data_IF_664014923892
#
_entry.id   IF_664014923892
#
_cell.length_a   1.000
_cell.length_b   1.000
_cell.length_c   1.000
_cell.angle_alpha   90.00
_cell.angle_beta   90.00
_cell.angle_gamma   90.00
#
_symmetry.space_group_name_H-M   'P 1'
#
loop_
_entity.id
_entity.type
_entity.pdbx_description
1 polymer ?
2 polymer ?
3 polymer ?
4 water ?
#
# COMPACT_ATOMS: atom_id res chain seq x y z
N UNK A 2 -25.29 6.88 -7.70
CA UNK A 2 -26.17 7.75 -8.48
C UNK A 2 -27.10 8.53 -7.53
N UNK A 3 -28.37 8.68 -7.94
CA UNK A 3 -29.51 9.03 -7.09
C UNK A 3 -29.54 10.51 -6.74
N UNK A 4 -28.43 11.03 -6.22
CA UNK A 4 -28.33 12.47 -6.07
C UNK A 4 -28.27 13.16 -7.44
N UNK A 5 -27.55 12.56 -8.39
CA UNK A 5 -27.30 13.28 -9.64
C UNK A 5 -28.50 13.32 -10.56
N UNK A 6 -29.49 12.48 -10.33
CA UNK A 6 -30.71 12.47 -11.13
C UNK A 6 -31.87 13.18 -10.44
N UNK A 7 -31.62 13.82 -9.29
CA UNK A 7 -32.68 14.65 -8.72
C UNK A 7 -32.91 15.86 -9.61
N UNK A 8 -34.15 16.34 -9.60
CA UNK A 8 -34.46 17.60 -10.25
C UNK A 8 -34.22 18.80 -9.36
N UNK A 9 -34.31 20.00 -9.95
CA UNK A 9 -34.00 21.22 -9.18
C UNK A 9 -34.91 21.47 -8.02
N UNK A 10 -36.23 21.19 -8.13
CA UNK A 10 -37.07 21.40 -6.96
C UNK A 10 -36.72 20.45 -5.84
N UNK A 11 -36.22 19.25 -6.20
CA UNK A 11 -35.82 18.28 -5.20
C UNK A 11 -34.53 18.71 -4.53
N UNK A 12 -33.52 19.08 -5.33
CA UNK A 12 -32.33 19.72 -4.76
C UNK A 12 -32.69 20.92 -3.87
N UNK A 13 -33.54 21.81 -4.35
CA UNK A 13 -33.88 23.01 -3.57
C UNK A 13 -34.50 22.67 -2.22
N UNK A 14 -35.20 21.54 -2.12
CA UNK A 14 -35.81 21.27 -0.86
C UNK A 14 -34.80 20.91 0.23
N UNK A 15 -33.55 20.60 -0.13
CA UNK A 15 -32.53 20.32 0.87
C UNK A 15 -31.96 21.58 1.50
N UNK A 16 -32.10 22.75 0.86
CA UNK A 16 -31.50 23.98 1.39
C UNK A 16 -32.00 24.25 2.79
N UNK A 17 -31.06 24.52 3.70
CA UNK A 17 -31.20 24.81 5.11
C UNK A 17 -31.41 23.56 5.96
N UNK A 18 -31.45 22.37 5.36
CA UNK A 18 -31.49 21.16 6.18
C UNK A 18 -30.07 20.79 6.58
N UNK A 19 -29.96 20.11 7.71
CA UNK A 19 -28.72 19.47 8.13
C UNK A 19 -28.66 18.08 7.54
N UNK A 20 -27.60 17.78 6.77
CA UNK A 20 -27.51 16.47 6.12
C UNK A 20 -26.21 15.78 6.48
N UNK A 21 -26.24 14.46 6.33
CA UNK A 21 -25.06 13.61 6.31
C UNK A 21 -24.84 13.17 4.87
N UNK A 22 -23.65 13.43 4.35
CA UNK A 22 -23.26 13.07 2.98
C UNK A 22 -22.15 12.05 3.07
N UNK A 23 -22.31 10.95 2.36
CA UNK A 23 -21.23 9.99 2.19
C UNK A 23 -20.71 10.14 0.76
N UNK A 24 -19.40 10.09 0.62
CA UNK A 24 -18.79 10.30 -0.68
C UNK A 24 -17.67 9.30 -0.91
N UNK A 25 -17.08 9.42 -2.10
CA UNK A 25 -15.98 8.56 -2.53
C UNK A 25 -14.95 8.39 -1.44
N UNK A 26 -14.33 7.21 -1.44
CA UNK A 26 -13.25 6.85 -0.52
C UNK A 26 -13.69 6.97 0.92
N UNK A 27 -14.98 6.70 1.18
CA UNK A 27 -15.57 6.69 2.52
C UNK A 27 -15.37 8.02 3.25
N UNK A 28 -15.33 9.10 2.50
CA UNK A 28 -15.44 10.43 3.08
C UNK A 28 -16.88 10.71 3.50
N UNK A 29 -17.01 11.38 4.64
CA UNK A 29 -18.30 11.63 5.27
C UNK A 29 -18.34 13.07 5.75
N UNK A 30 -19.50 13.71 5.63
CA UNK A 30 -19.68 15.11 5.91
C UNK A 30 -21.02 15.26 6.61
N UNK A 31 -21.07 16.11 7.60
CA UNK A 31 -22.34 16.58 8.17
C UNK A 31 -22.34 18.10 8.16
N UNK A 32 -23.44 18.71 7.71
CA UNK A 32 -23.48 20.15 7.58
C UNK A 32 -24.84 20.62 7.08
N UNK A 33 -24.97 21.94 7.00
CA UNK A 33 -26.20 22.60 6.65
C UNK A 33 -26.15 22.95 5.17
N UNK A 34 -27.14 22.50 4.42
CA UNK A 34 -27.10 22.70 2.97
C UNK A 34 -27.29 24.18 2.63
N UNK A 35 -26.30 24.74 1.95
CA UNK A 35 -26.42 26.09 1.43
C UNK A 35 -27.04 26.07 0.05
N UNK A 36 -26.57 25.17 -0.81
CA UNK A 36 -27.08 25.08 -2.17
C UNK A 36 -26.53 23.82 -2.82
N UNK A 37 -27.06 23.53 -4.01
CA UNK A 37 -26.51 22.51 -4.89
C UNK A 37 -26.28 23.20 -6.22
N UNK A 38 -25.09 23.07 -6.77
CA UNK A 38 -24.88 23.58 -8.10
C UNK A 38 -25.73 22.74 -9.06
N UNK A 39 -26.66 23.32 -9.82
CA UNK A 39 -27.47 22.48 -10.72
C UNK A 39 -26.69 22.00 -11.94
N UNK A 40 -25.53 22.58 -12.24
CA UNK A 40 -24.74 22.12 -13.38
C UNK A 40 -23.97 20.85 -13.04
N UNK A 41 -23.28 20.86 -11.91
CA UNK A 41 -22.40 19.79 -11.48
C UNK A 41 -23.03 18.85 -10.49
N UNK A 42 -24.14 19.25 -9.86
CA UNK A 42 -24.69 18.63 -8.66
C UNK A 42 -23.77 18.73 -7.43
N UNK A 43 -22.73 19.57 -7.47
CA UNK A 43 -21.91 19.79 -6.28
C UNK A 43 -22.78 20.28 -5.13
N UNK A 44 -22.64 19.66 -3.97
CA UNK A 44 -23.36 20.05 -2.76
C UNK A 44 -22.47 20.95 -1.92
N UNK A 45 -23.01 22.09 -1.49
CA UNK A 45 -22.29 23.05 -0.67
C UNK A 45 -22.93 23.07 0.73
N UNK A 46 -22.16 22.67 1.73
CA UNK A 46 -22.52 22.62 3.14
C UNK A 46 -21.86 23.75 3.89
N UNK A 47 -22.48 24.13 5.00
CA UNK A 47 -21.96 25.11 5.94
C UNK A 47 -21.90 24.45 7.30
N UNK A 48 -20.77 24.65 7.99
CA UNK A 48 -20.59 24.15 9.34
C UNK A 48 -20.39 25.30 10.29
N UNK A 49 -21.15 25.26 11.38
CA UNK A 49 -20.98 26.16 12.50
C UNK A 49 -19.97 25.51 13.46
N UNK A 50 -18.79 26.12 13.57
CA UNK A 50 -17.69 25.55 14.33
C UNK A 50 -17.74 25.97 15.81
N UNK A 51 -17.03 25.20 16.63
CA UNK A 51 -17.08 25.37 18.08
C UNK A 51 -16.56 26.74 18.50
N UNK A 52 -15.61 27.30 17.75
CA UNK A 52 -15.03 28.59 18.09
C UNK A 52 -15.92 29.75 17.63
N UNK A 53 -17.09 29.42 17.11
CA UNK A 53 -18.04 30.39 16.61
C UNK A 53 -17.93 30.74 15.15
N UNK A 54 -16.89 30.27 14.45
CA UNK A 54 -16.77 30.62 13.05
C UNK A 54 -17.55 29.62 12.20
N UNK A 55 -17.53 29.83 10.89
CA UNK A 55 -18.22 29.01 9.91
C UNK A 55 -17.26 28.58 8.81
N UNK A 56 -17.39 27.32 8.39
CA UNK A 56 -16.70 26.87 7.21
C UNK A 56 -17.73 26.45 6.19
N UNK A 57 -17.25 26.32 4.94
CA UNK A 57 -18.07 25.99 3.78
C UNK A 57 -17.34 24.86 3.06
N UNK A 58 -18.06 23.77 2.76
CA UNK A 58 -17.45 22.63 2.09
C UNK A 58 -18.27 22.28 0.87
N UNK A 59 -17.58 22.12 -0.26
CA UNK A 59 -18.17 21.64 -1.49
C UNK A 59 -17.77 20.20 -1.69
N UNK A 60 -18.78 19.37 -1.97
CA UNK A 60 -18.58 17.95 -2.31
C UNK A 60 -18.93 17.80 -3.79
N UNK A 61 -17.97 17.29 -4.56
CA UNK A 61 -18.19 17.13 -6.00
C UNK A 61 -19.39 16.22 -6.24
N UNK A 62 -20.26 16.65 -7.13
CA UNK A 62 -21.48 15.88 -7.36
C UNK A 62 -21.18 14.46 -7.78
N UNK A 63 -20.13 14.28 -8.60
CA UNK A 63 -19.77 12.94 -9.06
C UNK A 63 -19.20 12.05 -7.94
N UNK A 64 -18.79 12.64 -6.80
CA UNK A 64 -18.33 11.83 -5.69
C UNK A 64 -19.41 11.51 -4.66
N UNK A 65 -20.57 12.14 -4.75
CA UNK A 65 -21.63 11.90 -3.78
C UNK A 65 -22.17 10.50 -3.94
N UNK A 66 -22.30 9.77 -2.84
CA UNK A 66 -22.98 8.49 -2.85
C UNK A 66 -24.36 8.56 -2.22
N UNK A 67 -24.49 9.03 -0.96
CA UNK A 67 -25.77 9.20 -0.28
C UNK A 67 -25.86 10.55 0.43
N UNK A 68 -27.10 11.04 0.53
CA UNK A 68 -27.42 12.26 1.26
C UNK A 68 -28.63 11.94 2.14
N UNK A 69 -28.44 12.05 3.44
CA UNK A 69 -29.47 11.73 4.42
C UNK A 69 -29.78 12.97 5.23
N UNK A 70 -31.07 13.29 5.33
CA UNK A 70 -31.49 14.45 6.10
C UNK A 70 -31.49 14.09 7.59
N UNK A 71 -30.81 14.92 8.38
CA UNK A 71 -30.63 14.75 9.81
C UNK A 71 -31.53 15.67 10.65
N UNK A 72 -31.81 16.87 10.16
CA UNK A 72 -32.61 17.84 10.90
C UNK A 72 -33.10 18.88 9.92
N UNK A 73 -34.20 19.55 10.28
CA UNK A 73 -34.88 20.47 9.37
C UNK A 73 -34.36 21.90 9.44
N UNK A 74 -33.87 22.33 10.59
CA UNK A 74 -33.23 23.64 10.67
C UNK A 74 -34.18 24.82 10.75
N UNK A 75 -33.94 25.72 11.69
CA UNK A 75 -34.88 26.77 12.02
C UNK A 75 -34.47 28.11 11.39
N UNK A 76 -35.13 29.18 11.82
CA UNK A 76 -34.91 30.51 11.25
C UNK A 76 -33.54 31.07 11.56
N UNK A 77 -32.87 30.57 12.59
CA UNK A 77 -31.51 31.04 12.89
C UNK A 77 -30.51 30.53 11.87
N UNK A 78 -30.69 29.29 11.39
CA UNK A 78 -29.87 28.79 10.30
C UNK A 78 -30.00 29.71 9.10
N UNK A 79 -31.25 29.99 8.68
CA UNK A 79 -31.48 30.87 7.53
C UNK A 79 -30.75 32.19 7.70
N UNK A 80 -30.79 32.78 8.90
CA UNK A 80 -30.15 34.07 9.08
C UNK A 80 -28.65 33.94 8.99
N UNK A 81 -28.09 32.90 9.61
CA UNK A 81 -26.65 32.66 9.56
C UNK A 81 -26.16 32.51 8.12
N UNK A 82 -26.81 31.65 7.33
CA UNK A 82 -26.33 31.48 5.95
C UNK A 82 -26.55 32.76 5.15
N UNK A 83 -27.55 33.56 5.53
CA UNK A 83 -27.78 34.84 4.86
C UNK A 83 -26.60 35.80 5.03
N UNK A 84 -25.94 35.78 6.19
CA UNK A 84 -24.81 36.66 6.46
C UNK A 84 -23.47 35.95 6.33
N UNK A 85 -23.43 34.89 5.52
CA UNK A 85 -22.22 34.10 5.37
C UNK A 85 -21.19 34.85 4.55
N UNK A 86 -21.59 35.41 3.41
CA UNK A 86 -20.70 36.21 2.58
C UNK A 86 -21.03 37.70 2.66
N UNK B 2 12.78 -36.09 -2.12
CA UNK B 2 12.75 -35.21 -0.95
C UNK B 2 11.45 -34.41 -0.92
N UNK B 3 10.67 -34.53 0.16
CA UNK B 3 9.39 -33.83 0.23
C UNK B 3 9.59 -32.31 0.17
N UNK B 4 10.71 -31.82 0.69
CA UNK B 4 10.94 -30.37 0.70
C UNK B 4 11.05 -29.83 -0.72
N UNK B 5 11.86 -30.49 -1.53
CA UNK B 5 12.29 -29.94 -2.81
C UNK B 5 11.13 -29.75 -3.77
N UNK B 6 10.04 -30.46 -3.54
CA UNK B 6 8.91 -30.46 -4.46
C UNK B 6 7.66 -29.86 -3.81
N UNK B 7 7.83 -29.11 -2.73
CA UNK B 7 6.75 -28.27 -2.22
C UNK B 7 6.60 -27.03 -3.09
N UNK B 8 5.43 -26.45 -3.09
CA UNK B 8 5.24 -25.22 -3.83
C UNK B 8 5.62 -24.00 -3.00
N UNK B 9 5.64 -22.82 -3.61
CA UNK B 9 6.03 -21.62 -2.86
C UNK B 9 5.04 -21.21 -1.79
N UNK B 10 3.74 -21.40 -2.01
CA UNK B 10 2.80 -21.12 -0.93
C UNK B 10 3.07 -21.99 0.28
N UNK B 11 3.48 -23.23 0.05
CA UNK B 11 3.81 -24.09 1.17
C UNK B 11 5.12 -23.65 1.83
N UNK B 12 6.16 -23.38 1.04
CA UNK B 12 7.39 -22.83 1.62
C UNK B 12 7.11 -21.57 2.45
N UNK B 13 6.31 -20.65 1.92
CA UNK B 13 6.07 -19.38 2.59
C UNK B 13 5.42 -19.58 3.95
N UNK B 14 4.61 -20.63 4.08
CA UNK B 14 3.91 -20.86 5.33
C UNK B 14 4.87 -21.22 6.46
N UNK B 15 6.05 -21.77 6.12
CA UNK B 15 7.01 -22.12 7.16
C UNK B 15 7.73 -20.92 7.77
N UNK B 16 7.68 -19.75 7.13
CA UNK B 16 8.34 -18.58 7.70
C UNK B 16 7.84 -18.34 9.12
N UNK B 17 8.79 -18.05 10.01
CA UNK B 17 8.58 -17.74 11.43
C UNK B 17 8.37 -19.02 12.27
N UNK B 18 8.35 -20.20 11.67
CA UNK B 18 8.26 -21.43 12.43
C UNK B 18 9.65 -21.97 12.78
N UNK B 19 9.74 -22.63 13.92
CA UNK B 19 10.95 -23.37 14.26
C UNK B 19 10.88 -24.74 13.59
N UNK B 20 11.96 -25.11 12.92
CA UNK B 20 12.01 -26.40 12.23
C UNK B 20 13.32 -27.10 12.59
N UNK B 21 13.30 -28.42 12.40
CA UNK B 21 14.51 -29.23 12.38
C UNK B 21 14.73 -29.69 10.96
N UNK B 22 15.92 -29.43 10.42
CA UNK B 22 16.31 -29.80 9.08
C UNK B 22 17.39 -30.85 9.17
N UNK B 23 17.16 -32.00 8.53
CA UNK B 23 18.19 -33.01 8.34
C UNK B 23 18.73 -32.86 6.93
N UNK B 24 20.06 -32.92 6.79
CA UNK B 24 20.73 -32.61 5.55
C UNK B 24 21.76 -33.70 5.23
N UNK B 25 22.27 -33.67 3.99
CA UNK B 25 23.34 -34.56 3.55
C UNK B 25 24.42 -34.75 4.61
N UNK B 26 24.95 -35.98 4.68
CA UNK B 26 26.13 -36.31 5.49
C UNK B 26 25.87 -36.18 6.99
N UNK B 27 24.66 -36.55 7.42
CA UNK B 27 24.27 -36.57 8.83
C UNK B 27 24.42 -35.20 9.49
N UNK B 28 24.14 -34.14 8.73
CA UNK B 28 24.08 -32.80 9.30
C UNK B 28 22.66 -32.46 9.72
N UNK B 29 22.51 -31.90 10.93
CA UNK B 29 21.20 -31.56 11.46
C UNK B 29 21.23 -30.14 12.02
N UNK B 30 20.15 -29.39 11.74
CA UNK B 30 20.03 -27.99 12.02
C UNK B 30 18.67 -27.79 12.68
N UNK B 31 18.61 -26.86 13.61
CA UNK B 31 17.34 -26.47 14.22
C UNK B 31 17.29 -24.96 14.27
N UNK B 32 16.20 -24.34 13.83
CA UNK B 32 16.13 -22.90 13.90
C UNK B 32 14.84 -22.35 13.34
N UNK B 33 14.74 -21.02 13.35
CA UNK B 33 13.53 -20.32 12.95
C UNK B 33 13.63 -19.91 11.49
N UNK B 34 12.60 -20.22 10.71
CA UNK B 34 12.69 -20.05 9.27
C UNK B 34 12.50 -18.58 8.90
N UNK B 35 13.49 -18.03 8.23
CA UNK B 35 13.43 -16.70 7.67
C UNK B 35 12.82 -16.70 6.28
N UNK B 36 13.30 -17.59 5.41
CA UNK B 36 12.82 -17.68 4.05
C UNK B 36 13.36 -18.97 3.43
N UNK B 37 12.83 -19.29 2.24
CA UNK B 37 13.38 -20.31 1.37
C UNK B 37 13.58 -19.68 0.00
N UNK B 38 14.75 -19.83 -0.58
CA UNK B 38 14.97 -19.27 -1.91
C UNK B 38 14.13 -20.06 -2.90
N UNK B 39 13.20 -19.43 -3.64
CA UNK B 39 12.38 -20.22 -4.57
C UNK B 39 13.17 -20.75 -5.78
N UNK B 40 14.34 -20.20 -6.08
CA UNK B 40 15.15 -20.68 -7.20
C UNK B 40 15.83 -22.01 -6.85
N UNK B 41 16.48 -22.06 -5.69
CA UNK B 41 17.36 -23.14 -5.27
C UNK B 41 16.77 -24.03 -4.19
N UNK B 42 15.71 -23.56 -3.53
CA UNK B 42 15.12 -24.17 -2.34
C UNK B 42 16.07 -24.12 -1.13
N UNK B 43 17.12 -23.29 -1.18
CA UNK B 43 17.95 -23.07 0.01
C UNK B 43 17.06 -22.52 1.12
N UNK B 44 17.15 -23.15 2.30
CA UNK B 44 16.46 -22.73 3.51
C UNK B 44 17.35 -21.81 4.33
N UNK B 45 16.78 -20.71 4.81
CA UNK B 45 17.52 -19.78 5.67
C UNK B 45 16.89 -19.84 7.06
N UNK B 46 17.69 -20.24 8.05
CA UNK B 46 17.27 -20.42 9.44
C UNK B 46 17.97 -19.40 10.31
N UNK B 47 17.31 -19.04 11.41
CA UNK B 47 17.82 -18.09 12.41
C UNK B 47 17.86 -18.78 13.77
N UNK B 48 19.00 -18.68 14.46
CA UNK B 48 19.15 -19.24 15.78
C UNK B 48 19.37 -18.11 16.77
N UNK B 49 18.68 -18.24 17.90
CA UNK B 49 18.87 -17.38 19.05
C UNK B 49 19.86 -18.05 19.98
N UNK B 50 21.03 -17.43 20.16
CA UNK B 50 22.09 -18.03 20.93
C UNK B 50 21.99 -17.61 22.40
N UNK B 51 22.75 -18.31 23.23
CA UNK B 51 22.58 -18.19 24.69
C UNK B 51 22.82 -16.77 25.18
N UNK B 52 23.71 -16.03 24.54
CA UNK B 52 24.10 -14.68 24.97
C UNK B 52 23.25 -13.60 24.38
N UNK B 53 22.15 -13.97 23.72
CA UNK B 53 21.28 -13.00 23.12
C UNK B 53 21.57 -12.71 21.67
N UNK B 54 22.69 -13.18 21.13
CA UNK B 54 22.95 -12.88 19.74
C UNK B 54 22.21 -13.87 18.85
N UNK B 55 22.29 -13.65 17.55
CA UNK B 55 21.54 -14.39 16.54
C UNK B 55 22.54 -14.83 15.48
N UNK B 56 22.40 -16.07 15.01
CA UNK B 56 23.13 -16.54 13.85
C UNK B 56 22.14 -16.91 12.75
N UNK B 57 22.62 -16.86 11.50
CA UNK B 57 21.83 -17.19 10.34
C UNK B 57 22.52 -18.31 9.61
N UNK B 58 21.76 -19.33 9.24
CA UNK B 58 22.30 -20.51 8.59
C UNK B 58 21.49 -20.80 7.34
N UNK B 59 22.18 -20.90 6.21
CA UNK B 59 21.58 -21.35 4.98
C UNK B 59 21.95 -22.80 4.73
N UNK B 60 20.94 -23.60 4.39
CA UNK B 60 21.15 -25.00 4.06
C UNK B 60 20.83 -25.14 2.58
N UNK B 61 21.76 -25.67 1.82
CA UNK B 61 21.58 -25.74 0.37
C UNK B 61 20.41 -26.66 0.07
N UNK B 62 19.56 -26.22 -0.85
CA UNK B 62 18.35 -26.97 -1.16
C UNK B 62 18.63 -28.40 -1.60
N UNK B 63 19.73 -28.60 -2.35
CA UNK B 63 20.13 -29.93 -2.85
C UNK B 63 20.59 -30.87 -1.75
N UNK B 64 20.86 -30.35 -0.57
CA UNK B 64 21.27 -31.16 0.56
C UNK B 64 20.16 -31.38 1.58
N UNK B 65 19.03 -30.69 1.45
CA UNK B 65 17.94 -30.91 2.37
C UNK B 65 17.39 -32.32 2.17
N UNK B 66 17.21 -33.05 3.27
CA UNK B 66 16.52 -34.33 3.25
C UNK B 66 15.13 -34.27 3.85
N UNK B 67 14.99 -33.86 5.12
CA UNK B 67 13.71 -33.67 5.77
C UNK B 67 13.63 -32.31 6.45
N UNK B 68 12.41 -31.77 6.54
CA UNK B 68 12.11 -30.54 7.28
C UNK B 68 10.91 -30.82 8.16
N UNK B 69 11.09 -30.72 9.47
CA UNK B 69 10.03 -30.99 10.44
C UNK B 69 9.72 -29.76 11.27
N UNK B 70 8.44 -29.42 11.39
CA UNK B 70 8.07 -28.28 12.22
C UNK B 70 8.09 -28.67 13.69
N UNK B 71 8.75 -27.86 14.50
CA UNK B 71 8.82 -28.04 15.94
C UNK B 71 7.97 -27.06 16.73
N UNK B 72 7.79 -25.84 16.25
CA UNK B 72 7.10 -24.82 17.02
C UNK B 72 6.65 -23.70 16.08
N UNK B 73 5.61 -23.00 16.52
CA UNK B 73 4.96 -22.00 15.70
C UNK B 73 5.47 -20.59 15.95
N UNK B 74 6.09 -20.33 17.09
CA UNK B 74 6.72 -19.04 17.28
C UNK B 74 5.72 -17.90 17.39
N UNK B 75 6.05 -16.91 18.20
CA UNK B 75 5.09 -15.93 18.70
C UNK B 75 5.47 -14.53 18.22
N UNK B 76 4.79 -13.54 18.78
CA UNK B 76 5.07 -12.15 18.43
C UNK B 76 6.53 -11.81 18.67
N UNK B 77 7.10 -12.32 19.76
CA UNK B 77 8.49 -11.96 20.10
C UNK B 77 9.47 -12.49 19.06
N UNK B 78 9.30 -13.75 18.63
CA UNK B 78 10.15 -14.32 17.60
C UNK B 78 10.05 -13.50 16.31
N UNK B 79 8.83 -13.20 15.90
CA UNK B 79 8.63 -12.46 14.65
C UNK B 79 9.26 -11.07 14.74
N UNK B 80 9.16 -10.43 15.91
CA UNK B 80 9.77 -9.11 16.04
C UNK B 80 11.29 -9.24 15.92
N UNK B 81 11.87 -10.28 16.54
CA UNK B 81 13.32 -10.44 16.48
C UNK B 81 13.77 -10.65 15.05
N UNK B 82 13.07 -11.52 14.31
CA UNK B 82 13.48 -11.82 12.93
C UNK B 82 13.36 -10.59 12.04
N UNK B 83 12.47 -9.65 12.37
CA UNK B 83 12.36 -8.46 11.55
C UNK B 83 13.38 -7.39 11.92
N UNK B 84 14.12 -7.55 13.01
CA UNK B 84 15.26 -6.69 13.32
C UNK B 84 16.59 -7.39 13.18
N UNK B 85 16.64 -8.38 12.32
CA UNK B 85 17.86 -9.17 12.15
C UNK B 85 18.95 -8.40 11.42
N UNK B 86 18.59 -7.68 10.38
CA UNK B 86 19.52 -6.99 9.48
C UNK B 86 19.49 -5.49 9.67
N UNK C 1 -17.95 -7.68 -6.26
CA UNK C 1 -16.63 -7.26 -5.81
C UNK C 1 -15.53 -7.78 -6.75
N UNK C 2 -14.30 -7.28 -6.55
CA UNK C 2 -13.20 -7.63 -7.43
C UNK C 2 -13.01 -9.16 -7.45
N UNK C 3 -12.60 -9.67 -8.60
CA UNK C 3 -12.41 -11.11 -8.74
C UNK C 3 -11.29 -11.62 -7.83
N UNK C 4 -11.45 -12.86 -7.38
CA UNK C 4 -10.47 -13.44 -6.48
C UNK C 4 -9.12 -13.54 -7.19
N UNK C 5 -8.04 -13.43 -6.42
CA UNK C 5 -6.71 -13.57 -6.98
C UNK C 5 -6.48 -15.04 -7.34
N UNK C 6 -5.98 -15.28 -8.55
CA UNK C 6 -5.76 -16.65 -8.96
C UNK C 6 -4.71 -17.30 -8.08
N UNK C 7 -4.75 -18.63 -8.02
CA UNK C 7 -3.74 -19.36 -7.26
C UNK C 7 -2.35 -19.14 -7.86
N UNK C 8 -2.28 -19.06 -9.19
CA UNK C 8 -0.99 -18.82 -9.84
C UNK C 8 -0.44 -17.46 -9.43
N UNK C 9 -1.28 -16.42 -9.44
CA UNK C 9 -0.83 -15.09 -9.02
C UNK C 9 -0.39 -15.11 -7.56
N UNK C 10 -1.08 -15.88 -6.72
CA UNK C 10 -0.69 -15.97 -5.32
C UNK C 10 0.67 -16.65 -5.17
N UNK C 11 0.91 -17.69 -5.96
CA UNK C 11 2.19 -18.40 -5.92
C UNK C 11 3.31 -17.49 -6.38
N UNK C 12 3.04 -16.66 -7.39
CA UNK C 12 4.03 -15.72 -7.89
C UNK C 12 4.38 -14.67 -6.85
N UNK C 13 3.37 -14.19 -6.10
CA UNK C 13 3.65 -13.24 -5.02
C UNK C 13 4.47 -13.89 -3.93
N UNK C 14 4.19 -15.17 -3.63
CA UNK C 14 4.95 -15.89 -2.62
C UNK C 14 6.40 -16.08 -3.06
N UNK C 15 6.63 -16.45 -4.32
CA UNK C 15 8.01 -16.55 -4.78
C UNK C 15 8.71 -15.20 -4.64
N UNK C 16 8.02 -14.11 -4.98
CA UNK C 16 8.68 -12.81 -4.93
C UNK C 16 9.00 -12.44 -3.49
N UNK C 17 8.10 -12.77 -2.56
CA UNK C 17 8.34 -12.49 -1.15
C UNK C 17 9.51 -13.31 -0.62
N UNK C 18 9.53 -14.61 -0.94
CA UNK C 18 10.63 -15.48 -0.54
C UNK C 18 11.96 -15.03 -1.13
N UNK C 19 11.95 -14.67 -2.41
CA UNK C 19 13.20 -14.27 -3.10
C UNK C 19 13.73 -12.97 -2.52
N UNK C 20 12.84 -12.00 -2.32
CA UNK C 20 13.27 -10.75 -1.73
C UNK C 20 13.97 -10.99 -0.41
N UNK C 21 13.35 -11.79 0.47
CA UNK C 21 13.96 -12.06 1.76
C UNK C 21 15.31 -12.75 1.63
N UNK C 22 15.40 -13.73 0.72
CA UNK C 22 16.67 -14.40 0.45
C UNK C 22 17.73 -13.41 -0.03
N UNK C 23 17.37 -12.55 -0.99
CA UNK C 23 18.32 -11.56 -1.48
C UNK C 23 18.80 -10.65 -0.35
N UNK C 24 17.89 -10.23 0.55
CA UNK C 24 18.29 -9.40 1.69
C UNK C 24 19.30 -10.15 2.54
N UNK C 25 19.11 -11.46 2.70
CA UNK C 25 20.00 -12.25 3.55
C UNK C 25 21.38 -12.39 2.91
N UNK C 26 21.45 -12.33 1.57
CA UNK C 26 22.76 -12.36 0.91
C UNK C 26 23.46 -11.02 1.06
N UNK C 27 22.72 -9.93 0.85
CA UNK C 27 23.26 -8.60 1.06
C UNK C 27 23.80 -8.44 2.48
N UNK C 28 23.13 -9.05 3.46
CA UNK C 28 23.56 -8.91 4.85
C UNK C 28 24.94 -9.51 5.13
N UNK C 29 25.47 -10.35 4.24
CA UNK C 29 26.75 -10.97 4.48
C UNK C 29 27.90 -10.08 4.05
N UNK C 30 27.63 -9.04 3.27
CA UNK C 30 28.66 -8.09 2.88
C UNK C 30 29.36 -7.56 4.13
N UNK C 31 30.70 -7.59 4.10
CA UNK C 31 31.46 -7.12 5.24
C UNK C 31 31.48 -8.03 6.46
N UNK C 32 31.15 -9.30 6.27
CA UNK C 32 31.12 -10.27 7.35
C UNK C 32 31.93 -11.50 6.98
N UNK C 33 32.35 -12.21 8.01
CA UNK C 33 32.83 -13.57 7.82
C UNK C 33 31.65 -14.48 7.61
N UNK C 34 31.89 -15.55 6.87
CA UNK C 34 30.91 -16.59 6.66
C UNK C 34 31.62 -17.92 6.86
N UNK C 35 31.03 -18.79 7.67
CA UNK C 35 31.52 -20.14 7.81
C UNK C 35 30.78 -21.06 6.84
N UNK C 36 31.40 -22.20 6.57
CA UNK C 36 30.78 -23.20 5.71
C UNK C 36 30.98 -24.60 6.29
N UNK C 37 30.01 -25.47 6.04
CA UNK C 37 30.15 -26.91 6.25
C UNK C 37 30.22 -27.53 4.85
N UNK C 38 31.37 -28.15 4.53
CA UNK C 38 31.61 -28.73 3.21
C UNK C 38 31.42 -30.24 3.24
N UNK C 39 31.67 -30.89 2.10
CA UNK C 39 31.76 -32.33 2.08
C UNK C 39 32.79 -32.84 3.07
N UNK C 40 32.58 -34.06 3.56
CA UNK C 40 33.46 -34.74 4.50
C UNK C 40 33.34 -34.14 5.90
N UNK C 41 32.46 -33.18 6.11
CA UNK C 41 32.31 -32.58 7.41
C UNK C 41 33.26 -31.45 7.67
N UNK C 42 34.01 -31.04 6.65
CA UNK C 42 35.02 -30.03 6.82
C UNK C 42 34.34 -28.70 7.12
N UNK C 43 34.86 -27.98 8.09
CA UNK C 43 34.34 -26.68 8.47
C UNK C 43 35.42 -25.63 8.17
N UNK C 44 35.03 -24.62 7.40
CA UNK C 44 35.93 -23.57 6.94
C UNK C 44 35.22 -22.23 7.14
N UNK C 45 36.00 -21.16 7.02
CA UNK C 45 35.42 -19.84 7.10
C UNK C 45 36.26 -18.88 6.28
N UNK C 46 35.61 -17.80 5.86
CA UNK C 46 36.25 -16.78 5.04
C UNK C 46 35.55 -15.45 5.18
N UNK C 47 36.17 -14.42 4.59
CA UNK C 47 35.52 -13.13 4.40
C UNK C 47 34.59 -13.20 3.19
N UNK C 48 33.34 -12.79 3.38
CA UNK C 48 32.38 -12.85 2.30
C UNK C 48 32.75 -11.84 1.24
N UNK C 49 32.72 -12.25 -0.02
CA UNK C 49 32.84 -11.34 -1.15
C UNK C 49 31.53 -11.21 -1.93
N UNK C 50 31.03 -12.32 -2.45
CA UNK C 50 29.84 -12.28 -3.29
C UNK C 50 29.28 -13.69 -3.44
N UNK C 51 28.02 -13.77 -3.87
CA UNK C 51 27.52 -15.01 -4.41
C UNK C 51 26.98 -14.73 -5.81
N UNK C 52 26.96 -15.77 -6.62
CA UNK C 52 26.15 -15.74 -7.82
C UNK C 52 24.67 -15.73 -7.40
N UNK C 53 23.81 -15.17 -8.24
CA UNK C 53 22.40 -15.09 -7.90
C UNK C 53 21.54 -16.19 -8.53
N UNK C 54 22.03 -16.88 -9.54
CA UNK C 54 21.30 -18.00 -10.11
C UNK C 54 21.58 -19.29 -9.35
N UNK C 55 22.85 -19.52 -9.03
CA UNK C 55 23.33 -20.66 -8.25
C UNK C 55 24.15 -20.11 -7.10
N UNK C 56 24.05 -20.72 -5.93
CA UNK C 56 24.67 -20.17 -4.74
C UNK C 56 26.16 -20.55 -4.62
N UNK C 57 26.96 -20.12 -5.61
CA UNK C 57 28.41 -20.17 -5.50
C UNK C 57 28.91 -18.98 -4.71
N UNK C 58 29.90 -19.17 -3.85
CA UNK C 58 30.45 -18.11 -3.01
C UNK C 58 31.85 -17.70 -3.44
N UNK C 59 32.06 -16.40 -3.64
CA UNK C 59 33.36 -15.80 -3.82
C UNK C 59 33.80 -15.24 -2.48
N UNK C 60 34.95 -15.71 -1.98
CA UNK C 60 35.42 -15.38 -0.64
C UNK C 60 36.91 -15.10 -0.67
N UNK C 61 37.37 -14.45 0.38
CA UNK C 61 38.79 -14.18 0.57
C UNK C 61 39.20 -14.64 1.96
N UNK C 62 40.49 -14.93 2.10
CA UNK C 62 41.08 -15.42 3.34
C UNK C 62 40.33 -16.65 3.84
N UNK C 63 40.14 -17.60 2.93
CA UNK C 63 39.52 -18.87 3.29
C UNK C 63 40.45 -19.67 4.19
N UNK C 64 39.98 -19.95 5.41
CA UNK C 64 40.72 -20.72 6.40
C UNK C 64 40.23 -22.16 6.37
N UNK C 65 41.09 -23.08 5.92
CA UNK C 65 40.80 -24.50 5.96
C UNK C 65 41.69 -25.23 6.94
N UNK C 66 41.42 -26.53 7.17
CA UNK C 66 42.26 -27.30 8.09
C UNK C 66 43.70 -27.45 7.64
N UNK C 67 44.04 -27.14 6.38
CA UNK C 67 45.43 -27.26 5.94
C UNK C 67 46.07 -25.93 5.61
N UNK C 68 45.35 -24.82 5.70
CA UNK C 68 45.96 -23.53 5.42
C UNK C 68 44.94 -22.47 5.03
N UNK C 69 45.48 -21.32 4.64
CA UNK C 69 44.69 -20.18 4.24
C UNK C 69 44.85 -19.94 2.73
N UNK C 70 43.74 -19.79 2.06
CA UNK C 70 43.69 -19.52 0.62
C UNK C 70 43.22 -18.09 0.45
N UNK C 71 44.06 -17.25 -0.18
CA UNK C 71 43.82 -15.80 -0.23
C UNK C 71 42.52 -15.46 -0.93
N UNK C 72 42.22 -16.15 -2.02
CA UNK C 72 40.99 -15.96 -2.78
C UNK C 72 40.45 -17.33 -3.12
N UNK C 73 39.15 -17.49 -3.01
CA UNK C 73 38.57 -18.78 -3.34
C UNK C 73 37.16 -18.60 -3.87
N UNK C 74 36.76 -19.60 -4.66
CA UNK C 74 35.39 -19.79 -5.13
C UNK C 74 34.92 -21.13 -4.57
N UNK C 75 33.92 -21.08 -3.70
CA UNK C 75 33.32 -22.28 -3.15
C UNK C 75 32.07 -22.52 -3.96
N UNK C 76 32.06 -23.61 -4.71
CA UNK C 76 30.92 -23.91 -5.54
C UNK C 76 29.72 -24.35 -4.71
N UNK C 77 28.53 -24.01 -5.23
CA UNK C 77 27.29 -24.45 -4.58
C UNK C 77 27.31 -25.94 -4.31
N UNK C 78 27.80 -26.74 -5.26
CA UNK C 78 27.89 -28.17 -5.06
C UNK C 78 28.88 -28.60 -3.98
N UNK C 79 29.84 -27.75 -3.61
CA UNK C 79 30.79 -28.07 -2.55
C UNK C 79 30.20 -27.89 -1.15
N UNK C 80 29.08 -27.16 -1.03
CA UNK C 80 28.61 -26.63 0.25
C UNK C 80 27.39 -27.43 0.69
N UNK C 81 27.33 -27.76 1.97
CA UNK C 81 26.09 -28.23 2.60
C UNK C 81 25.35 -27.09 3.29
N UNK C 82 26.05 -26.29 4.10
CA UNK C 82 25.44 -25.14 4.74
C UNK C 82 26.48 -24.04 4.93
N UNK C 83 25.96 -22.82 5.13
CA UNK C 83 26.77 -21.67 5.49
C UNK C 83 26.11 -20.93 6.66
N UNK C 84 26.93 -20.27 7.47
CA UNK C 84 26.42 -19.61 8.67
C UNK C 84 27.18 -18.30 8.85
N UNK C 85 26.45 -17.27 9.29
CA UNK C 85 27.09 -16.00 9.62
C UNK C 85 26.31 -15.31 10.71
N UNK C 86 26.98 -14.33 11.34
CA UNK C 86 26.37 -13.54 12.41
C UNK C 86 26.14 -12.14 11.88
N UNK C 87 24.89 -11.68 11.73
CA UNK C 87 24.69 -10.31 11.22
C UNK C 87 25.27 -9.15 12.11
N UNK D 1 12.40 -19.17 -32.32
CA UNK D 1 13.77 -18.94 -31.90
C UNK D 1 13.81 -18.16 -30.58
N UNK D 2 13.49 -16.88 -30.60
CA UNK D 2 13.44 -16.05 -29.38
C UNK D 2 14.69 -16.26 -28.52
N UNK D 3 15.82 -15.82 -29.09
CA UNK D 3 17.16 -16.07 -28.59
C UNK D 3 17.92 -14.79 -28.28
N UNK D 4 17.22 -13.69 -28.02
CA UNK D 4 17.91 -12.48 -27.59
C UNK D 4 18.59 -12.74 -26.25
N UNK D 5 19.71 -12.07 -25.97
CA UNK D 5 20.33 -12.23 -24.65
C UNK D 5 19.33 -11.93 -23.55
N UNK D 6 19.27 -12.83 -22.57
CA UNK D 6 18.36 -12.69 -21.45
C UNK D 6 16.90 -12.93 -21.76
N UNK D 7 16.53 -13.15 -23.02
CA UNK D 7 15.10 -13.20 -23.33
C UNK D 7 14.44 -14.41 -22.70
N UNK D 8 15.07 -15.57 -22.77
CA UNK D 8 14.48 -16.75 -22.16
C UNK D 8 14.39 -16.59 -20.66
N UNK D 9 15.45 -16.02 -20.06
CA UNK D 9 15.45 -15.73 -18.64
C UNK D 9 14.26 -14.87 -18.30
N UNK D 10 14.00 -13.86 -19.11
CA UNK D 10 12.94 -12.91 -18.81
C UNK D 10 11.59 -13.61 -18.71
N UNK D 11 11.34 -14.56 -19.60
CA UNK D 11 10.07 -15.27 -19.57
C UNK D 11 9.98 -16.14 -18.32
N UNK D 12 11.08 -16.77 -17.93
CA UNK D 12 11.06 -17.56 -16.70
C UNK D 12 10.86 -16.66 -15.48
N UNK D 13 11.43 -15.46 -15.48
CA UNK D 13 11.15 -14.53 -14.38
C UNK D 13 9.69 -14.14 -14.32
N UNK D 14 9.07 -13.87 -15.48
CA UNK D 14 7.63 -13.63 -15.51
C UNK D 14 6.84 -14.85 -15.03
N UNK D 15 7.23 -16.06 -15.46
CA UNK D 15 6.51 -17.25 -14.99
C UNK D 15 6.62 -17.38 -13.49
N UNK D 16 7.81 -17.14 -12.95
CA UNK D 16 8.06 -17.31 -11.53
C UNK D 16 7.44 -16.21 -10.70
N UNK D 17 7.57 -14.97 -11.14
CA UNK D 17 7.23 -13.82 -10.28
C UNK D 17 6.07 -13.00 -10.81
N UNK D 18 5.53 -13.32 -11.99
CA UNK D 18 4.38 -12.56 -12.45
C UNK D 18 4.65 -11.07 -12.44
N UNK D 19 3.66 -10.31 -11.94
CA UNK D 19 3.73 -8.85 -11.99
C UNK D 19 4.86 -8.29 -11.14
N UNK D 20 5.48 -9.11 -10.30
CA UNK D 20 6.61 -8.68 -9.49
C UNK D 20 7.97 -8.91 -10.16
N UNK D 21 7.99 -9.43 -11.39
CA UNK D 21 9.27 -9.73 -12.05
C UNK D 21 10.18 -8.50 -12.14
N UNK D 22 9.65 -7.35 -12.54
CA UNK D 22 10.49 -6.16 -12.63
C UNK D 22 11.10 -5.81 -11.28
N UNK D 23 10.34 -5.95 -10.21
CA UNK D 23 10.85 -5.55 -8.90
C UNK D 23 11.98 -6.46 -8.48
N UNK D 24 11.83 -7.76 -8.71
CA UNK D 24 12.86 -8.72 -8.36
C UNK D 24 14.10 -8.53 -9.23
N UNK D 25 13.92 -8.30 -10.54
CA UNK D 25 15.08 -8.02 -11.39
C UNK D 25 15.83 -6.78 -10.93
N UNK D 26 15.09 -5.78 -10.44
CA UNK D 26 15.76 -4.57 -9.95
C UNK D 26 16.52 -4.84 -8.69
N UNK D 27 15.95 -5.66 -7.80
CA UNK D 27 16.64 -6.03 -6.57
C UNK D 27 17.91 -6.82 -6.88
N UNK D 28 17.82 -7.80 -7.78
CA UNK D 28 18.98 -8.61 -8.11
C UNK D 28 20.09 -7.76 -8.72
N UNK D 29 19.73 -6.88 -9.65
CA UNK D 29 20.67 -5.91 -10.19
C UNK D 29 21.39 -5.14 -9.09
N UNK D 30 20.65 -4.62 -8.11
CA UNK D 30 21.28 -3.85 -7.06
C UNK D 30 22.14 -4.74 -6.15
N UNK D 31 21.68 -5.96 -5.86
CA UNK D 31 22.49 -6.86 -5.05
C UNK D 31 23.79 -7.17 -5.77
N UNK D 32 23.72 -7.46 -7.07
CA UNK D 32 24.91 -7.76 -7.82
C UNK D 32 25.87 -6.57 -7.82
N UNK D 33 25.33 -5.37 -8.04
CA UNK D 33 26.11 -4.15 -7.95
C UNK D 33 26.86 -4.07 -6.61
N UNK D 34 26.12 -4.19 -5.51
CA UNK D 34 26.73 -4.14 -4.19
C UNK D 34 27.85 -5.18 -4.04
N UNK D 35 27.65 -6.36 -4.62
CA UNK D 35 28.72 -7.35 -4.64
C UNK D 35 29.88 -6.86 -5.49
N UNK D 36 29.60 -6.66 -6.77
CA UNK D 36 30.63 -6.27 -7.73
C UNK D 36 31.33 -4.97 -7.30
N UNK D 37 30.75 -4.21 -6.37
CA UNK D 37 31.40 -3.00 -5.87
C UNK D 37 32.73 -3.33 -5.20
N UNK D 38 32.78 -4.41 -4.43
CA UNK D 38 33.94 -4.71 -3.61
C UNK D 38 34.04 -6.21 -3.33
N UNK D 39 33.78 -7.02 -4.34
CA UNK D 39 33.79 -8.48 -4.17
C UNK D 39 35.14 -8.95 -3.62
N UNK E 3 -53.28 33.08 -15.01
CA UNK E 3 -52.84 31.77 -15.50
C UNK E 3 -51.56 31.34 -14.77
N UNK E 4 -51.57 30.12 -14.24
CA UNK E 4 -50.59 29.68 -13.27
C UNK E 4 -49.19 29.55 -13.88
N UNK E 5 -48.18 29.69 -13.04
CA UNK E 5 -46.82 29.37 -13.46
C UNK E 5 -46.69 27.86 -13.66
N UNK E 6 -46.11 27.46 -14.78
CA UNK E 6 -45.98 26.03 -15.02
C UNK E 6 -44.97 25.40 -14.05
N UNK E 7 -45.03 24.06 -13.95
CA UNK E 7 -44.04 23.35 -13.16
C UNK E 7 -42.66 23.60 -13.73
N UNK E 8 -42.54 23.64 -15.05
CA UNK E 8 -41.25 23.83 -15.67
C UNK E 8 -40.67 25.20 -15.30
N UNK E 9 -41.50 26.24 -15.36
CA UNK E 9 -41.06 27.56 -14.91
C UNK E 9 -40.60 27.57 -13.45
N UNK E 10 -41.28 26.81 -12.58
CA UNK E 10 -40.84 26.66 -11.20
C UNK E 10 -39.50 25.94 -11.11
N UNK E 11 -39.32 24.88 -11.89
CA UNK E 11 -38.02 24.23 -11.93
C UNK E 11 -36.95 25.18 -12.39
N UNK E 12 -37.24 25.99 -13.40
CA UNK E 12 -36.22 26.91 -13.92
C UNK E 12 -35.85 27.97 -12.89
N UNK E 13 -36.81 28.42 -12.10
CA UNK E 13 -36.50 29.38 -11.06
C UNK E 13 -35.66 28.76 -9.97
N UNK E 14 -35.93 27.50 -9.64
CA UNK E 14 -35.15 26.79 -8.63
C UNK E 14 -33.73 26.56 -9.12
N UNK E 15 -33.57 26.18 -10.38
CA UNK E 15 -32.21 26.08 -10.95
C UNK E 15 -31.48 27.41 -10.84
N UNK E 16 -32.15 28.49 -11.17
CA UNK E 16 -31.50 29.78 -11.13
C UNK E 16 -31.15 30.18 -9.72
N UNK E 17 -32.05 29.92 -8.76
CA UNK E 17 -31.74 30.19 -7.37
C UNK E 17 -30.55 29.36 -6.89
N UNK E 18 -30.55 28.05 -7.19
CA UNK E 18 -29.44 27.18 -6.80
C UNK E 18 -28.12 27.65 -7.41
N UNK E 19 -28.17 28.03 -8.68
CA UNK E 19 -26.93 28.42 -9.38
C UNK E 19 -26.39 29.74 -8.85
N UNK E 20 -27.30 30.68 -8.58
CA UNK E 20 -26.88 31.96 -8.01
C UNK E 20 -26.18 31.76 -6.67
N UNK E 21 -26.75 30.94 -5.80
CA UNK E 21 -26.13 30.69 -4.50
C UNK E 21 -24.76 30.04 -4.66
N UNK E 22 -24.66 29.07 -5.58
CA UNK E 22 -23.38 28.44 -5.86
C UNK E 22 -22.36 29.44 -6.37
N UNK E 23 -22.75 30.29 -7.33
CA UNK E 23 -21.84 31.27 -7.90
C UNK E 23 -21.37 32.27 -6.86
N UNK E 24 -22.26 32.68 -5.97
CA UNK E 24 -21.82 33.50 -4.84
C UNK E 24 -20.80 32.76 -3.97
N UNK E 25 -20.96 31.44 -3.79
CA UNK E 25 -20.02 30.74 -2.94
C UNK E 25 -18.65 30.65 -3.60
N UNK E 26 -18.60 30.66 -4.94
CA UNK E 26 -17.30 30.68 -5.61
C UNK E 26 -16.65 32.05 -5.50
N UNK E 27 -17.43 33.11 -5.72
CA UNK E 27 -16.92 34.47 -5.59
C UNK E 27 -16.37 34.69 -4.20
N UNK E 28 -17.00 34.10 -3.16
CA UNK E 28 -16.53 34.22 -1.78
C UNK E 28 -15.15 33.61 -1.56
N UNK E 29 -14.63 32.80 -2.49
CA UNK E 29 -13.35 32.16 -2.31
C UNK E 29 -12.20 33.03 -2.77
N UNK E 30 -12.50 34.09 -3.51
CA UNK E 30 -11.46 34.98 -3.99
C UNK E 30 -10.72 35.58 -2.80
N UNK E 31 -9.38 35.57 -2.87
CA UNK E 31 -8.57 36.07 -1.79
C UNK E 31 -8.56 35.22 -0.53
N UNK E 32 -8.92 33.95 -0.62
CA UNK E 32 -8.89 33.00 0.50
C UNK E 32 -8.07 31.77 0.16
N UNK E 33 -7.60 31.09 1.21
CA UNK E 33 -7.10 29.73 1.05
C UNK E 33 -8.27 28.78 0.84
N UNK E 34 -7.99 27.67 0.17
CA UNK E 34 -8.95 26.59 0.00
C UNK E 34 -8.20 25.29 0.24
N UNK E 35 -8.79 24.42 1.05
CA UNK E 35 -8.30 23.08 1.25
C UNK E 35 -9.03 22.14 0.30
N UNK E 36 -8.41 21.00 0.04
CA UNK E 36 -9.00 19.98 -0.81
C UNK E 36 -8.79 18.60 -0.20
N UNK E 37 -9.79 17.76 -0.38
CA UNK E 37 -9.66 16.32 -0.15
C UNK E 37 -9.54 15.65 -1.51
N UNK E 38 -8.41 15.01 -1.77
CA UNK E 38 -8.15 14.36 -3.04
C UNK E 38 -8.24 12.84 -2.91
N UNK E 39 -7.84 12.14 -3.96
CA UNK E 39 -7.79 10.70 -3.92
C UNK E 39 -6.70 10.20 -2.99
N UNK E 40 -6.81 8.93 -2.63
CA UNK E 40 -5.89 8.27 -1.70
C UNK E 40 -5.84 8.97 -0.35
N UNK E 41 -6.89 9.69 -0.01
CA UNK E 41 -6.99 10.34 1.30
C UNK E 41 -6.14 11.58 1.44
N UNK E 42 -5.54 12.05 0.33
CA UNK E 42 -4.59 13.15 0.39
C UNK E 42 -5.31 14.47 0.66
N UNK E 43 -4.78 15.24 1.60
CA UNK E 43 -5.30 16.56 1.92
C UNK E 43 -4.25 17.59 1.53
N UNK E 44 -4.65 18.58 0.70
CA UNK E 44 -3.79 19.67 0.28
C UNK E 44 -4.52 20.98 0.51
N UNK E 45 -3.79 22.07 0.37
CA UNK E 45 -4.42 23.38 0.46
C UNK E 45 -3.62 24.34 -0.40
N UNK E 46 -4.29 25.43 -0.81
CA UNK E 46 -3.73 26.43 -1.70
C UNK E 46 -4.44 27.77 -1.55
N UNK E 47 -3.89 28.77 -2.23
CA UNK E 47 -4.56 30.04 -2.41
C UNK E 47 -5.49 29.93 -3.60
N UNK E 48 -6.74 30.32 -3.42
CA UNK E 48 -7.71 30.24 -4.51
C UNK E 48 -7.37 31.21 -5.61
N UNK E 49 -7.48 30.75 -6.87
CA UNK E 49 -7.43 31.64 -8.02
C UNK E 49 -8.73 31.73 -8.79
N UNK E 50 -9.21 30.61 -9.32
CA UNK E 50 -10.43 30.61 -10.10
C UNK E 50 -10.97 29.19 -10.15
N UNK E 51 -12.23 29.07 -10.55
CA UNK E 51 -12.75 27.80 -11.01
C UNK E 51 -13.32 28.02 -12.40
N UNK E 52 -13.37 26.96 -13.18
CA UNK E 52 -14.20 26.96 -14.37
C UNK E 52 -15.67 26.90 -13.94
N UNK E 53 -16.53 27.42 -14.80
CA UNK E 53 -17.95 27.56 -14.49
C UNK E 53 -18.78 26.50 -15.17
N UNK E 54 -18.17 25.72 -16.07
CA UNK E 54 -18.81 24.52 -16.60
C UNK E 54 -18.44 23.28 -15.77
N UNK E 55 -17.16 23.04 -15.61
CA UNK E 55 -16.64 21.92 -14.83
C UNK E 55 -15.88 22.51 -13.65
N UNK E 56 -15.99 21.86 -12.50
CA UNK E 56 -15.47 22.41 -11.25
C UNK E 56 -13.97 22.17 -11.12
N UNK E 57 -13.21 22.63 -12.12
CA UNK E 57 -11.75 22.66 -12.04
C UNK E 57 -11.30 23.88 -11.25
N UNK E 58 -10.20 23.73 -10.49
CA UNK E 58 -9.70 24.80 -9.66
C UNK E 58 -8.29 25.22 -10.10
N UNK E 59 -8.14 26.51 -10.34
CA UNK E 59 -6.84 27.12 -10.57
C UNK E 59 -6.38 27.75 -9.26
N UNK E 60 -5.21 27.33 -8.78
CA UNK E 60 -4.75 27.73 -7.45
C UNK E 60 -3.27 28.08 -7.55
N UNK E 61 -2.78 28.73 -6.50
CA UNK E 61 -1.38 29.08 -6.37
C UNK E 61 -0.89 28.65 -4.99
N UNK E 62 0.43 28.50 -4.89
CA UNK E 62 1.08 28.01 -3.67
C UNK E 62 0.36 26.79 -3.11
N UNK E 63 0.24 25.76 -3.97
CA UNK E 63 -0.38 24.50 -3.55
C UNK E 63 0.56 23.72 -2.66
N UNK E 64 0.12 23.46 -1.44
CA UNK E 64 0.87 22.73 -0.43
C UNK E 64 0.45 21.27 -0.44
N UNK E 65 1.38 20.37 -0.85
CA UNK E 65 1.13 18.94 -0.81
C UNK E 65 2.09 18.26 0.15
N UNK E 66 1.90 16.98 0.45
CA UNK E 66 2.82 16.30 1.35
C UNK E 66 4.24 16.21 0.85
N UNK E 67 4.51 16.52 -0.42
CA UNK E 67 5.86 16.49 -0.97
C UNK E 67 6.47 17.88 -1.03
N UNK E 68 5.68 18.87 -1.38
CA UNK E 68 6.19 20.22 -1.43
C UNK E 68 5.17 21.21 -1.92
N UNK E 69 5.68 22.38 -2.31
CA UNK E 69 4.86 23.49 -2.77
C UNK E 69 4.98 23.62 -4.27
N UNK E 70 3.83 23.81 -4.91
CA UNK E 70 3.74 24.04 -6.35
C UNK E 70 3.22 25.45 -6.53
N UNK E 71 3.99 26.29 -7.22
CA UNK E 71 3.69 27.72 -7.26
C UNK E 71 2.33 27.98 -7.91
N UNK E 72 2.01 27.22 -8.98
CA UNK E 72 0.73 27.27 -9.67
C UNK E 72 0.28 25.85 -9.97
N UNK E 73 -1.03 25.62 -9.91
CA UNK E 73 -1.53 24.27 -10.17
C UNK E 73 -2.96 24.37 -10.69
N UNK E 74 -3.32 23.40 -11.51
CA UNK E 74 -4.71 23.16 -11.86
C UNK E 74 -5.11 21.83 -11.24
N UNK E 75 -6.11 21.88 -10.36
CA UNK E 75 -6.64 20.69 -9.72
C UNK E 75 -7.90 20.34 -10.50
N UNK E 76 -7.87 19.24 -11.21
CA UNK E 76 -8.99 18.91 -12.07
C UNK E 76 -10.16 18.41 -11.24
N UNK E 77 -11.36 18.71 -11.73
CA UNK E 77 -12.58 18.28 -11.07
C UNK E 77 -12.59 16.77 -10.77
N UNK E 78 -12.15 15.94 -11.74
CA UNK E 78 -12.08 14.50 -11.48
C UNK E 78 -11.09 14.12 -10.39
N UNK E 79 -10.17 15.02 -10.02
CA UNK E 79 -9.17 14.77 -8.99
C UNK E 79 -9.70 15.06 -7.59
N UNK E 80 -10.79 15.82 -7.48
CA UNK E 80 -11.25 16.36 -6.22
C UNK E 80 -12.44 15.56 -5.72
N UNK E 81 -12.46 15.23 -4.42
CA UNK E 81 -13.68 14.76 -3.77
C UNK E 81 -14.40 15.91 -3.09
N UNK E 82 -13.68 16.76 -2.34
CA UNK E 82 -14.33 17.88 -1.67
C UNK E 82 -13.32 19.00 -1.49
N UNK E 83 -13.83 20.21 -1.26
CA UNK E 83 -12.99 21.35 -0.93
C UNK E 83 -13.65 22.11 0.21
N UNK E 84 -12.83 22.81 1.00
CA UNK E 84 -13.34 23.54 2.17
C UNK E 84 -12.64 24.89 2.28
N UNK E 85 -13.39 25.91 2.69
CA UNK E 85 -12.79 27.22 2.96
C UNK E 85 -13.55 27.94 4.06
N UNK E 86 -12.96 29.01 4.57
CA UNK E 86 -13.56 29.86 5.61
C UNK E 86 -13.81 31.23 5.01
N UNK E 87 -15.06 31.67 4.85
CA UNK E 87 -15.25 33.03 4.33
C UNK E 87 -14.68 34.19 5.19
N UNK F 3 -17.73 19.35 10.41
CA UNK F 3 -17.73 18.01 10.99
C UNK F 3 -17.58 16.98 9.85
N UNK F 4 -16.60 16.11 10.08
CA UNK F 4 -16.18 15.05 9.17
C UNK F 4 -16.29 13.80 10.03
N UNK F 5 -17.51 13.25 10.17
CA UNK F 5 -17.74 12.19 11.17
C UNK F 5 -17.07 10.88 10.83
N UNK F 6 -16.47 10.74 9.66
CA UNK F 6 -15.89 9.47 9.28
C UNK F 6 -14.38 9.40 9.40
N UNK F 7 -13.73 10.50 9.79
CA UNK F 7 -12.27 10.51 9.85
C UNK F 7 -11.74 9.52 10.88
N UNK F 8 -12.40 9.38 12.05
CA UNK F 8 -11.90 8.42 13.04
C UNK F 8 -11.92 7.00 12.47
N UNK F 9 -13.02 6.66 11.77
CA UNK F 9 -13.12 5.37 11.10
C UNK F 9 -12.02 5.18 10.08
N UNK F 10 -11.75 6.22 9.27
CA UNK F 10 -10.72 6.06 8.24
C UNK F 10 -9.38 5.76 8.88
N UNK F 11 -9.08 6.42 10.00
CA UNK F 11 -7.81 6.19 10.66
C UNK F 11 -7.73 4.77 11.19
N UNK F 12 -8.83 4.28 11.77
CA UNK F 12 -8.86 2.90 12.26
C UNK F 12 -8.72 1.89 11.11
N UNK F 13 -9.37 2.14 9.97
CA UNK F 13 -9.19 1.27 8.82
C UNK F 13 -7.74 1.27 8.34
N UNK F 14 -7.08 2.43 8.42
CA UNK F 14 -5.66 2.50 8.06
C UNK F 14 -4.80 1.75 9.07
N UNK F 15 -5.12 1.89 10.37
CA UNK F 15 -4.40 1.13 11.40
C UNK F 15 -4.51 -0.37 11.14
N UNK F 16 -5.71 -0.83 10.78
CA UNK F 16 -5.99 -2.25 10.67
C UNK F 16 -5.45 -2.83 9.37
N UNK F 17 -5.60 -2.08 8.28
CA UNK F 17 -5.39 -2.65 6.97
C UNK F 17 -4.25 -2.00 6.18
N UNK F 18 -3.68 -0.92 6.70
CA UNK F 18 -2.54 -0.28 6.06
C UNK F 18 -2.82 0.10 4.63
N UNK F 19 -1.87 -0.29 3.77
CA UNK F 19 -1.93 0.04 2.36
C UNK F 19 -3.20 -0.49 1.70
N UNK F 20 -3.80 -1.53 2.28
CA UNK F 20 -4.98 -2.19 1.71
C UNK F 20 -6.28 -1.59 2.18
N UNK F 21 -6.22 -0.46 2.91
CA UNK F 21 -7.43 0.06 3.51
C UNK F 21 -8.47 0.38 2.45
N UNK F 22 -8.08 1.08 1.39
CA UNK F 22 -9.07 1.42 0.37
C UNK F 22 -9.56 0.19 -0.40
N UNK F 23 -8.71 -0.81 -0.59
CA UNK F 23 -9.20 -2.03 -1.24
C UNK F 23 -10.32 -2.66 -0.39
N UNK F 24 -10.10 -2.73 0.93
CA UNK F 24 -11.05 -3.37 1.82
C UNK F 24 -12.33 -2.53 1.91
N UNK F 25 -12.19 -1.22 1.90
CA UNK F 25 -13.37 -0.36 1.92
C UNK F 25 -14.21 -0.56 0.67
N UNK F 26 -13.57 -0.67 -0.49
CA UNK F 26 -14.31 -0.93 -1.72
C UNK F 26 -15.02 -2.27 -1.64
N UNK F 27 -14.36 -3.28 -1.08
CA UNK F 27 -15.01 -4.59 -0.95
C UNK F 27 -16.24 -4.51 -0.06
N UNK F 28 -16.10 -3.84 1.08
CA UNK F 28 -17.22 -3.75 2.01
C UNK F 28 -18.38 -3.00 1.36
N UNK F 29 -18.07 -1.91 0.66
CA UNK F 29 -19.07 -1.22 -0.17
C UNK F 29 -19.77 -2.17 -1.13
N UNK F 30 -19.01 -2.96 -1.89
CA UNK F 30 -19.62 -3.81 -2.91
C UNK F 30 -20.47 -4.91 -2.30
N UNK F 31 -20.04 -5.47 -1.16
CA UNK F 31 -20.85 -6.47 -0.49
C UNK F 31 -22.14 -5.84 0.02
N UNK F 32 -22.06 -4.62 0.56
CA UNK F 32 -23.25 -3.88 0.96
C UNK F 32 -24.23 -3.76 -0.20
N UNK F 33 -23.75 -3.26 -1.34
CA UNK F 33 -24.60 -3.12 -2.51
C UNK F 33 -25.29 -4.43 -2.84
N UNK F 34 -24.51 -5.51 -2.92
CA UNK F 34 -25.10 -6.82 -3.20
C UNK F 34 -26.18 -7.16 -2.17
N UNK F 35 -25.97 -6.81 -0.91
CA UNK F 35 -26.99 -7.00 0.11
C UNK F 35 -28.16 -6.05 -0.10
N UNK F 36 -27.89 -4.74 0.01
CA UNK F 36 -28.92 -3.73 -0.06
C UNK F 36 -29.81 -3.89 -1.29
N UNK F 37 -29.31 -4.57 -2.32
CA UNK F 37 -30.14 -4.85 -3.48
C UNK F 37 -31.40 -5.61 -3.09
N UNK F 38 -31.28 -6.61 -2.21
CA UNK F 38 -32.44 -7.41 -1.83
C UNK F 38 -32.34 -7.88 -0.38
N UNK F 39 -31.79 -7.04 0.50
CA UNK F 39 -31.60 -7.41 1.91
C UNK F 39 -32.91 -7.81 2.60
#
# INVERSE_FOLDING_TARGET
MSEWMKKGPLEWQDYIYKEVRVTASEKNEYKGWVLTTDPVSANIVLVNFLEDGSMSVTGIMGHAVQTVETMNEGDHRVREKLMHLFTSGDCK
MSEWMKKGPLEWQDYIYKEVRVTASEKNEYKGWVLTTDPVSANIVLVNFLEDGSMSVTGIMGHAVQTVETMNEGDHRVREKLMHLFTSGDCK
MIAQESLESQEQRARAALRERYLRSLLAMVGHQVSFTLHEGVRVAAHFGATDLDVANFYVSQLQTPIGVQAEALLRCSDIISYTFKP
HMERPGERRQAEMKRLYGDSAAKIQAMEAAVQLSFDKHCDRK
MIAQESLESQEQRARAALRERYLRSLLAMVGHQVSFTLHEGVRVAAHFGATDLDVANFYVSQLQTPIGVQAEALLRCSDIISYTFKP
HMERPGERRQAEMKRLYGDSAAKIQAMEAAVQLSFDKHCDRK
#
